data_IF_621248687833
#
_entry.id   IF_621248687833
#
_cell.length_a   1.000
_cell.length_b   1.000
_cell.length_c   1.000
_cell.angle_alpha   90.00
_cell.angle_beta   90.00
_cell.angle_gamma   90.00
#
_symmetry.space_group_name_H-M   'P 1'
#
loop_
_entity.id
_entity.type
_entity.pdbx_description
1 polymer ?
#
# COMPACT_ATOMS: atom_id res chain seq x y z
N UNK A 1 7.92 24.49 -3.93
CA UNK A 1 8.24 22.96 -4.71
C UNK A 1 9.71 23.15 -4.30
N UNK A 2 10.36 21.70 -3.75
CA UNK A 2 11.29 21.87 -3.20
C UNK A 2 12.35 21.13 -4.14
N UNK A 3 12.94 21.53 -5.17
CA UNK A 3 13.53 20.87 -6.61
C UNK A 3 14.83 20.40 -6.05
N UNK A 4 15.40 18.90 -5.76
CA UNK A 4 16.28 18.06 -5.43
C UNK A 4 17.74 17.45 -6.21
N UNK A 5 17.42 17.12 -7.20
CA UNK A 5 18.19 16.35 -8.02
C UNK A 5 17.83 16.39 -9.75
N UNK A 6 18.83 16.48 -10.62
CA UNK A 6 18.74 16.70 -11.75
C UNK A 6 19.66 16.51 -12.98
N UNK A 7 20.10 15.46 -13.32
CA UNK A 7 21.26 15.08 -14.67
C UNK A 7 20.78 15.63 -16.00
N UNK A 8 21.27 16.77 -16.08
CA UNK A 8 21.55 17.39 -17.77
C UNK A 8 22.14 16.62 -18.17
N UNK A 9 21.62 16.18 -19.95
CA UNK A 9 22.65 16.16 -20.65
C UNK A 9 22.54 16.47 -22.50
N UNK A 10 23.34 16.30 -22.86
CA UNK A 10 23.28 17.46 -24.64
C UNK A 10 24.58 16.73 -25.39
N UNK A 11 23.77 16.02 -26.97
CA UNK A 11 24.69 16.28 -27.99
C UNK A 11 23.95 16.64 -29.06
N UNK A 12 24.12 16.70 -29.72
CA UNK A 12 23.60 16.94 -30.98
C UNK A 12 22.79 16.28 -31.95
N UNK A 13 22.91 14.95 -31.80
CA UNK A 13 21.93 13.86 -32.21
C UNK A 13 20.59 13.29 -31.08
N UNK A 14 21.01 13.78 -30.15
CA UNK A 14 19.85 13.76 -28.77
C UNK A 14 19.36 14.82 -28.34
N UNK A 15 18.81 15.72 -28.66
CA UNK A 15 18.64 17.43 -28.23
C UNK A 15 18.93 17.11 -26.58
N UNK A 16 18.49 18.41 -26.15
CA UNK A 16 18.41 18.49 -24.49
C UNK A 16 17.77 17.78 -23.75
N UNK A 17 18.40 17.24 -22.70
CA UNK A 17 17.57 16.36 -22.11
C UNK A 17 17.95 16.52 -20.70
N UNK A 18 16.83 16.12 -19.46
CA UNK A 18 16.87 16.68 -18.31
C UNK A 18 16.00 15.56 -17.85
N UNK A 19 16.50 15.15 -16.38
CA UNK A 19 16.03 14.32 -15.60
C UNK A 19 15.24 15.12 -14.36
N UNK A 20 14.61 15.72 -13.81
CA UNK A 20 14.05 16.37 -12.43
C UNK A 20 13.71 15.63 -11.34
N UNK A 21 13.89 16.31 -10.35
CA UNK A 21 12.99 15.57 -8.99
C UNK A 21 12.69 16.60 -8.48
N UNK A 22 11.59 16.93 -7.39
CA UNK A 22 11.12 17.27 -6.59
C UNK A 22 10.14 16.26 -5.40
N UNK A 23 10.41 16.91 -4.13
CA UNK A 23 10.00 16.00 -3.22
C UNK A 23 9.20 17.43 -2.27
N UNK A 24 7.81 16.80 -1.99
CA UNK A 24 6.68 17.20 -1.04
C UNK A 24 6.52 16.54 0.35
N UNK A 25 6.90 16.87 1.24
CA UNK A 25 6.41 15.57 2.32
C UNK A 25 7.57 14.21 2.10
N UNK A 26 6.59 13.17 1.78
CA UNK A 26 7.43 12.07 1.74
C UNK A 26 6.91 11.81 0.56
N UNK A 27 6.45 12.57 -0.23
CA UNK A 27 6.42 12.24 -1.93
C UNK A 27 7.55 12.70 -2.57
N UNK A 28 7.93 11.60 -3.69
CA UNK A 28 9.04 12.61 -4.62
C UNK A 28 8.13 12.34 -6.22
N UNK A 29 8.25 13.48 -6.87
CA UNK A 29 7.84 13.12 -8.28
C UNK A 29 9.43 13.43 -8.98
N UNK A 30 9.33 12.67 -10.41
CA UNK A 30 10.39 12.21 -11.16
C UNK A 30 9.81 12.99 -12.91
N UNK A 31 10.33 13.74 -12.98
CA UNK A 31 10.24 13.97 -14.37
C UNK A 31 11.34 13.92 -15.20
N UNK A 32 11.06 13.11 -16.25
CA UNK A 32 12.14 12.72 -17.49
C UNK A 32 11.79 13.65 -18.81
N UNK A 33 12.72 14.63 -19.36
CA UNK A 33 12.75 15.55 -20.62
C UNK A 33 13.76 15.09 -21.20
N UNK A 34 13.25 14.28 -22.43
CA UNK A 34 14.55 14.04 -23.67
C UNK A 34 13.93 14.92 -25.16
N UNK A 35 15.71 15.14 -25.72
CA UNK A 35 14.81 15.83 -26.70
C UNK A 35 14.81 17.51 -27.32
N UNK A 36 14.21 17.93 -26.21
CA UNK A 36 13.58 19.36 -26.57
C UNK A 36 14.68 20.42 -27.31
N UNK A 37 14.20 21.37 -27.58
CA UNK A 37 14.94 21.99 -28.72
C UNK A 37 15.99 23.22 -28.28
N UNK A 38 16.02 23.49 -26.95
CA UNK A 38 16.44 24.34 -26.31
C UNK A 38 17.16 23.82 -24.87
N UNK A 39 18.06 24.69 -24.11
CA UNK A 39 18.60 23.88 -22.62
C UNK A 39 17.19 24.93 -22.21
N UNK A 40 16.60 25.92 -22.66
CA UNK A 40 15.77 26.52 -21.46
C UNK A 40 14.37 25.71 -21.57
N UNK A 41 14.39 25.36 -23.12
CA UNK A 41 13.14 24.33 -23.26
C UNK A 41 12.77 23.36 -22.14
N UNK A 42 13.56 22.54 -21.98
CA UNK A 42 13.71 21.58 -21.41
C UNK A 42 13.59 21.75 -19.68
N UNK A 43 13.61 22.50 -19.20
CA UNK A 43 13.87 23.53 -18.01
C UNK A 43 12.68 23.32 -17.78
N UNK A 44 11.70 24.36 -19.03
CA UNK A 44 10.25 25.07 -18.50
C UNK A 44 9.16 23.55 -18.64
N UNK A 45 9.65 22.35 -19.82
CA UNK A 45 9.05 21.39 -19.86
C UNK A 45 8.93 20.54 -18.44
N UNK A 46 9.78 19.87 -17.52
CA UNK A 46 10.16 19.46 -16.80
C UNK A 46 9.59 20.31 -15.09
N UNK A 47 9.69 21.24 -15.74
CA UNK A 47 9.05 22.08 -14.44
C UNK A 47 7.10 22.09 -14.64
N UNK A 48 6.73 22.49 -15.52
CA UNK A 48 5.20 21.81 -16.42
C UNK A 48 5.38 21.07 -15.54
N UNK A 49 5.66 19.86 -15.99
CA UNK A 49 5.38 18.21 -15.90
C UNK A 49 5.69 18.24 -14.48
N UNK A 50 6.45 18.22 -13.58
CA UNK A 50 6.39 18.37 -12.13
C UNK A 50 5.11 19.05 -11.27
N UNK A 51 5.05 20.53 -11.95
CA UNK A 51 4.04 21.11 -11.31
C UNK A 51 1.92 20.87 -11.65
N UNK A 52 2.17 20.23 -13.04
CA UNK A 52 1.58 19.28 -13.17
C UNK A 52 0.97 18.11 -12.20
N UNK A 53 2.01 17.13 -12.17
CA UNK A 53 1.88 15.90 -11.48
C UNK A 53 1.60 16.86 -9.66
N UNK A 54 2.09 17.40 -9.04
CA UNK A 54 1.49 17.81 -7.71
C UNK A 54 0.52 18.40 -7.84
N UNK A 55 -0.26 19.30 -8.93
CA UNK A 55 -1.24 19.28 -9.12
C UNK A 55 -2.79 18.25 -8.96
N UNK A 56 -2.53 17.35 -10.04
CA UNK A 56 -3.38 16.45 -10.52
C UNK A 56 -3.19 15.01 -9.57
N UNK A 57 -2.04 14.56 -9.18
CA UNK A 57 -2.09 13.55 -8.17
C UNK A 57 -1.71 13.80 -6.76
N UNK A 58 -2.11 12.15 -5.96
CA UNK A 58 -0.97 12.30 -4.67
C UNK A 58 -0.80 11.21 -4.53
N UNK A 59 -0.25 11.00 -4.05
CA UNK A 59 0.30 9.67 -3.34
C UNK A 59 0.27 9.20 -2.02
N UNK A 60 -0.72 8.23 -1.53
CA UNK A 60 -1.44 7.71 -0.38
C UNK A 60 -1.17 6.54 -0.06
N UNK A 61 -0.60 6.42 1.34
CA UNK A 61 -0.54 5.33 1.95
C UNK A 61 -1.59 4.27 2.12
N UNK A 62 -1.39 3.37 1.33
CA UNK A 62 -3.32 2.35 1.29
C UNK A 62 -2.69 1.37 2.33
N UNK A 63 -1.89 0.75 2.72
CA UNK A 63 -1.44 0.11 3.42
C UNK A 63 -0.38 0.00 4.46
N UNK A 64 0.02 -0.03 5.45
CA UNK A 64 0.95 0.52 6.69
C UNK A 64 1.06 -0.87 7.50
N UNK A 65 2.51 -1.40 6.95
CA UNK A 65 3.42 -1.95 7.78
C UNK A 65 2.83 -2.44 9.42
N UNK A 66 2.58 -3.12 9.94
CA UNK A 66 1.92 -3.55 11.16
C UNK A 66 0.75 -2.58 12.03
N UNK A 67 -0.01 -2.37 10.91
CA UNK A 67 -1.11 -1.58 11.32
C UNK A 67 -2.56 -2.52 10.98
N UNK A 68 -3.22 -2.62 11.74
CA UNK A 68 -4.47 -3.07 12.01
C UNK A 68 -5.39 -2.67 10.65
N UNK A 69 -5.87 -3.72 9.69
CA UNK A 69 -6.84 -3.84 8.61
C UNK A 69 -8.21 -4.34 9.28
N UNK A 70 -7.73 -5.36 9.86
CA UNK A 70 -9.51 -5.99 10.31
C UNK A 70 -9.09 -6.71 11.75
N UNK A 71 -9.76 -7.25 12.48
CA UNK A 71 -10.04 -8.24 13.42
C UNK A 71 -10.77 -9.53 13.57
N UNK A 72 -10.27 -10.42 13.56
CA UNK A 72 -11.42 -12.00 13.45
C UNK A 72 -11.24 -12.66 15.02
N UNK A 73 -12.10 -13.50 14.95
CA UNK A 73 -12.47 -14.05 16.04
C UNK A 73 -11.61 -15.30 15.78
N UNK A 74 -11.06 -16.12 16.84
CA UNK A 74 -9.75 -16.80 16.60
C UNK A 74 -10.40 -17.94 17.52
N UNK A 75 -10.59 -19.43 17.58
CA UNK A 75 -11.02 -20.23 17.94
C UNK A 75 -9.90 -21.45 18.58
N UNK A 76 -10.21 -21.17 19.90
CA UNK A 76 -9.26 -22.24 20.45
C UNK A 76 -8.31 -22.10 20.88
N UNK A 77 -7.86 -20.70 20.81
CA UNK A 77 -7.12 -19.65 21.80
C UNK A 77 -6.72 -19.08 22.81
N UNK A 78 -5.41 -18.55 23.50
CA UNK A 78 -5.64 -18.45 24.67
C UNK A 78 -6.21 -16.70 24.61
N UNK A 79 -6.81 -16.12 23.33
CA UNK A 79 -7.52 -14.89 22.80
C UNK A 79 -8.52 -15.52 22.10
N UNK A 80 -9.15 -14.69 22.46
CA UNK A 80 -10.71 -14.47 21.70
C UNK A 80 -10.69 -13.89 19.69
N UNK A 81 -10.00 -12.95 20.12
CA UNK A 81 -9.58 -12.16 18.93
C UNK A 81 -8.17 -12.01 18.18
N UNK A 82 -7.89 -11.88 16.93
CA UNK A 82 -6.89 -12.02 16.42
C UNK A 82 -6.43 -10.25 15.58
N UNK A 83 -5.65 -9.45 15.31
CA UNK A 83 -5.49 -8.81 14.96
C UNK A 83 -4.81 -9.16 13.43
N UNK A 84 -5.34 -8.19 12.30
CA UNK A 84 -5.02 -9.23 10.80
C UNK A 84 -4.42 -7.50 10.09
N UNK A 85 -3.72 -7.50 9.31
CA UNK A 85 -2.89 -6.65 8.91
C UNK A 85 -1.66 -6.64 7.64
N UNK A 86 -0.76 -6.14 7.35
CA UNK A 86 0.12 -6.35 6.43
C UNK A 86 1.26 -6.23 6.80
N UNK A 87 2.19 -7.01 6.73
CA UNK A 87 3.81 -6.97 6.83
C UNK A 87 4.57 -5.95 6.11
N UNK A 88 3.89 -5.53 4.88
CA UNK A 88 4.62 -4.69 4.38
C UNK A 88 3.59 -3.09 3.98
N UNK A 89 4.47 -2.11 3.60
CA UNK A 89 3.83 -0.50 3.40
C UNK A 89 3.94 -0.25 2.24
N UNK A 90 2.67 -0.27 1.91
CA UNK A 90 1.88 0.35 0.46
C UNK A 90 1.53 1.47 0.16
N UNK A 91 1.92 2.02 -1.13
CA UNK A 91 1.67 3.70 -1.74
C UNK A 91 1.28 3.50 -3.02
N UNK A 92 0.49 3.96 -3.17
CA UNK A 92 -0.35 4.73 -4.60
C UNK A 92 -0.44 5.89 -4.97
N UNK A 93 0.39 6.41 -6.39
CA UNK A 93 -0.12 7.62 -6.56
C UNK A 93 -0.83 7.53 -7.95
N UNK A 94 -2.14 8.19 -7.18
CA UNK A 94 -3.26 8.20 -8.42
C UNK A 94 -3.73 9.77 -8.09
N UNK A 95 -5.01 10.42 -9.38
CA UNK A 95 -5.19 11.59 -9.65
C UNK A 95 -6.33 11.58 -8.32
N UNK A 96 -6.14 12.80 -7.63
CA UNK A 96 -6.63 12.92 -6.57
C UNK A 96 -8.17 13.03 -6.38
N UNK A 97 -9.26 13.07 -7.74
CA UNK A 97 -10.50 12.57 -8.09
C UNK A 97 -10.72 11.25 -7.60
N UNK A 98 -10.04 10.38 -7.34
CA UNK A 98 -9.87 9.19 -7.56
C UNK A 98 -9.90 8.67 -6.18
N UNK A 99 -9.18 9.29 -5.43
CA UNK A 99 -8.22 8.83 -4.15
C UNK A 99 -9.74 8.33 -3.28
N UNK A 100 -11.02 9.10 -3.23
CA UNK A 100 -12.06 8.75 -2.07
C UNK A 100 -12.58 7.32 -2.84
N UNK A 101 -12.21 7.22 -3.78
CA UNK A 101 -13.06 5.57 -4.67
C UNK A 101 -12.05 4.30 -4.24
N UNK A 102 -11.07 4.93 -3.85
CA UNK A 102 -10.63 3.38 -3.61
C UNK A 102 -10.72 2.95 -2.16
N UNK A 103 -11.04 1.52 -2.33
CA UNK A 103 -11.64 0.52 -1.32
C UNK A 103 -10.70 -0.75 -1.04
N UNK A 104 -9.90 -0.69 0.25
CA UNK A 104 -9.56 -2.02 0.65
C UNK A 104 -10.37 -2.93 1.50
N UNK A 105 -10.61 -4.00 0.61
CA UNK A 105 -10.80 -5.43 1.31
C UNK A 105 -10.14 -6.89 1.52
N UNK A 106 -10.50 -7.26 2.69
CA UNK A 106 -9.68 -8.71 2.58
C UNK A 106 -10.51 -9.53 2.70
N UNK A 107 -10.03 -10.70 2.50
CA UNK A 107 -10.64 -12.37 2.16
C UNK A 107 -9.80 -13.32 3.25
N UNK A 108 -10.21 -14.22 3.90
CA UNK A 108 -9.69 -15.28 4.50
C UNK A 108 -9.60 -16.29 3.81
N UNK A 109 -8.30 -17.02 3.90
CA UNK A 109 -7.94 -18.63 3.25
C UNK A 109 -9.22 -19.54 3.37
N UNK A 110 -9.31 -19.63 4.90
CA UNK A 110 -9.85 -20.31 5.72
C UNK A 110 -11.20 -19.43 6.50
N UNK A 111 -12.51 -19.90 6.91
CA UNK A 111 -13.97 -19.59 6.69
C UNK A 111 -13.57 -19.02 8.48
N UNK A 112 -12.70 -20.14 9.01
CA UNK A 112 -12.22 -19.78 10.63
C UNK A 112 -11.02 -19.81 10.98
N UNK A 113 -10.37 -18.84 11.68
CA UNK A 113 -9.06 -19.19 12.51
C UNK A 113 -8.95 -19.97 13.62
N UNK A 114 -8.30 -20.66 13.67
CA UNK A 114 -7.92 -21.53 14.84
C UNK A 114 -6.69 -21.63 14.94
N UNK A 115 -6.20 -21.71 16.86
CA UNK A 115 -5.12 -21.44 17.57
C UNK A 115 -4.34 -23.08 17.03
N UNK A 116 -3.39 -23.15 17.17
CA UNK A 116 -1.98 -22.04 17.21
C UNK A 116 -1.85 -21.45 16.40
N UNK A 117 -1.44 -20.00 15.94
CA UNK A 117 -1.08 -19.05 15.39
C UNK A 117 -0.40 -18.32 15.37
N UNK A 118 1.01 -18.57 14.41
CA UNK A 118 2.12 -17.33 15.13
C UNK A 118 1.76 -16.10 14.58
N UNK A 119 2.75 -15.45 14.86
CA UNK A 119 2.68 -13.73 14.27
C UNK A 119 3.20 -13.60 12.69
N UNK A 120 2.70 -12.70 12.31
CA UNK A 120 2.94 -12.43 10.56
C UNK A 120 2.58 -13.71 10.04
N UNK A 121 1.89 -14.96 10.46
CA UNK A 121 1.26 -15.36 9.32
C UNK A 121 0.07 -15.50 8.62
N UNK A 122 0.69 -15.85 7.42
CA UNK A 122 -0.68 -15.24 6.46
C UNK A 122 -2.01 -16.07 6.76
N UNK A 123 -2.97 -15.46 6.66
CA UNK A 123 -4.39 -16.16 6.83
C UNK A 123 -5.33 -15.89 5.47
N UNK A 124 -4.79 -14.76 4.52
CA UNK A 124 -5.71 -14.54 3.69
C UNK A 124 -5.30 -13.01 2.69
N UNK A 125 -5.97 -12.66 2.14
CA UNK A 125 -5.84 -11.65 1.25
C UNK A 125 -6.33 -10.75 1.10
N UNK A 126 -5.88 -9.27 1.20
CA UNK A 126 -5.81 -7.80 1.10
C UNK A 126 -5.94 -7.38 -0.53
N UNK A 127 -7.45 -6.94 -0.88
CA UNK A 127 -7.31 -6.94 -2.01
C UNK A 127 -7.98 -5.33 -2.49
N UNK A 128 -7.05 -4.79 -3.05
CA UNK A 128 -7.37 -3.04 -3.62
C UNK A 128 -8.32 -2.76 -4.11
N UNK A 129 -9.55 -2.00 -4.12
CA UNK A 129 -10.47 -1.83 -5.39
C UNK A 129 -10.53 -0.56 -5.96
N UNK A 130 -10.90 -0.29 -7.42
CA UNK A 130 -10.81 1.38 -7.79
C UNK A 130 -12.19 1.15 -8.36
N UNK A 131 -13.42 1.38 -7.82
CA UNK A 131 -14.84 1.12 -8.03
C UNK A 131 -15.00 -0.69 -7.85
N UNK A 132 -15.16 -1.06 -8.93
CA UNK A 132 -15.53 -2.90 -9.24
C UNK A 132 -14.21 -3.44 -9.00
N UNK A 133 -13.17 -3.04 -9.98
CA UNK A 133 -12.03 -3.09 -10.66
C UNK A 133 -11.08 -3.22 -9.42
N UNK A 134 -10.66 -4.98 -9.69
CA UNK A 134 -9.21 -5.22 -8.39
C UNK A 134 -8.04 -4.54 -9.09
N UNK A 135 -7.10 -3.81 -8.26
CA UNK A 135 -5.83 -3.24 -8.99
C UNK A 135 -4.75 -3.60 -8.35
N UNK A 136 -5.14 -4.67 -7.11
CA UNK A 136 -3.58 -4.90 -6.35
C UNK A 136 -4.28 -6.22 -5.63
N UNK A 137 -3.07 -6.92 -4.84
CA UNK A 137 -3.43 -7.77 -4.20
C UNK A 137 -2.60 -7.61 -3.07
N UNK A 138 -2.48 -8.70 -1.83
CA UNK A 138 -1.58 -8.35 -0.84
C UNK A 138 -1.82 -9.68 0.28
N UNK A 139 -0.65 -9.66 0.78
CA UNK A 139 -1.23 -10.81 1.85
C UNK A 139 -1.61 -10.22 3.25
N UNK A 140 -2.90 -10.85 3.84
CA UNK A 140 -3.30 -10.38 5.20
C UNK A 140 -2.31 -11.57 6.13
N UNK A 141 -1.58 -11.09 6.56
CA UNK A 141 -1.38 -11.74 8.03
C UNK A 141 -1.94 -11.21 9.63
N UNK A 142 -1.32 -11.89 10.12
CA UNK A 142 -1.56 -11.62 11.64
C UNK A 142 -0.47 -10.89 12.46
N UNK A 143 -0.99 -9.66 13.18
CA UNK A 143 0.15 -9.08 13.39
C UNK A 143 0.29 -9.63 15.43
N UNK A 144 0.03 -10.63 15.44
CA UNK A 144 0.27 -11.13 16.50
C UNK A 144 0.27 -12.81 16.63
N UNK A 145 0.77 -13.25 17.84
CA UNK A 145 0.36 -14.94 17.99
C UNK A 145 -0.02 -15.25 18.90
N UNK A 146 -1.09 -15.94 18.93
CA UNK A 146 -1.98 -16.88 19.23
C UNK A 146 -1.87 -18.59 20.09
N UNK A 147 -1.28 -18.35 21.17
CA UNK A 147 -1.48 -20.01 21.59
C UNK A 147 -2.67 -20.46 21.53
N UNK A 148 -2.70 -21.90 22.53
CA UNK A 148 -3.49 -22.93 22.63
C UNK A 148 -4.30 -22.12 23.56
N UNK A 149 -5.65 -21.85 23.46
CA UNK A 149 -6.31 -21.94 24.81
C UNK A 149 -6.54 -23.01 25.76
N UNK A 150 -6.77 -23.02 27.54
CA UNK A 150 -7.08 -23.41 28.00
C UNK A 150 -8.01 -24.60 28.07
N UNK A 151 -8.15 -26.01 28.95
CA UNK A 151 -8.78 -27.01 28.47
C UNK A 151 -10.12 -26.19 28.42
N UNK A 152 -10.91 -25.40 29.36
CA UNK A 152 -12.03 -25.40 29.60
C UNK A 152 -12.51 -24.38 28.46
N UNK A 153 -11.76 -23.54 28.24
CA UNK A 153 -11.84 -22.09 26.63
C UNK A 153 -12.05 -23.46 25.33
N UNK A 154 -11.05 -24.17 24.99
CA UNK A 154 -11.42 -24.87 24.10
C UNK A 154 -12.69 -25.69 24.41
N UNK A 155 -13.64 -26.54 25.39
CA UNK A 155 -14.37 -26.84 25.41
C UNK A 155 -15.63 -26.24 25.06
N UNK A 156 -15.82 -24.78 25.69
CA UNK A 156 -16.53 -23.80 25.48
C UNK A 156 -16.74 -23.17 23.88
N UNK A 157 -15.72 -23.02 23.04
CA UNK A 157 -15.87 -23.22 21.89
C UNK A 157 -16.05 -23.90 20.89
N UNK A 158 -15.98 -24.94 21.07
CA UNK A 158 -16.00 -26.82 20.51
C UNK A 158 -17.83 -26.20 20.64
N UNK A 159 -18.38 -26.38 22.06
CA UNK A 159 -19.95 -26.36 21.85
C UNK A 159 -20.24 -24.85 20.95
N UNK A 160 -19.77 -24.35 20.89
CA UNK A 160 -20.29 -22.46 20.18
C UNK A 160 -20.04 -23.28 18.80
N UNK A 161 -19.11 -23.68 18.33
CA UNK A 161 -18.69 -23.80 16.86
C UNK A 161 -19.54 -24.81 16.12
N UNK A 162 -20.01 -25.93 17.38
CA UNK A 162 -20.66 -27.42 16.25
C UNK A 162 -22.40 -27.63 16.98
N UNK A 163 -23.16 -26.46 17.78
CA UNK A 163 -24.18 -26.26 18.09
C UNK A 163 -24.27 -24.83 16.83
#
# INVERSE_FOLDING_TARGET
MNVDGLKTGHTSGAGFNLIASAVDGQRRLIAVVMGADSPKGREQQAAKLLHWGQQNFDTVQVLQKGKKVGSERIWYGDKEQIQLGTDQDFWLALPKSEVPRIKARYVLDKKDLEAPIAANQRVGEISLYDGDKVVAHWPLVTLESVGKGGVFSRMSDYLHHVL
#
